data_IF_816173729520
#
_entry.id   IF_816173729520
#
_cell.length_a   1.000
_cell.length_b   1.000
_cell.length_c   1.000
_cell.angle_alpha   90.00
_cell.angle_beta   90.00
_cell.angle_gamma   90.00
#
_symmetry.space_group_name_H-M   'P 1'
#
loop_
_entity.id
_entity.type
_entity.pdbx_description
1 polymer ?
#
# COMPACT_ATOMS: atom_id res chain seq x y z
N UNK A 1 -0.14 -5.69 7.12
CA UNK A 1 0.63 -4.43 6.87
C UNK A 1 1.39 -4.72 5.78
N UNK A 2 0.04 -4.36 4.67
CA UNK A 2 0.59 -4.58 3.06
C UNK A 2 1.76 -3.34 2.50
N UNK A 3 2.01 -1.90 3.73
CA UNK A 3 2.62 -1.18 3.14
C UNK A 3 4.23 -0.75 3.24
N UNK A 4 4.50 -2.53 4.09
CA UNK A 4 5.43 -2.38 4.50
C UNK A 4 6.90 -2.05 3.74
N UNK A 5 7.74 -1.25 3.87
CA UNK A 5 8.97 -1.02 2.78
C UNK A 5 10.40 -1.13 3.17
N UNK A 6 11.01 -1.99 2.59
CA UNK A 6 12.66 -2.43 2.71
C UNK A 6 13.06 -1.47 3.08
N UNK A 7 13.11 0.05 3.00
CA UNK A 7 13.89 0.98 4.02
C UNK A 7 13.56 0.94 5.50
N UNK A 8 12.67 1.08 5.34
CA UNK A 8 12.10 0.32 6.84
C UNK A 8 12.85 -0.65 7.76
N UNK A 9 12.73 -1.84 6.87
CA UNK A 9 13.15 -2.82 7.20
C UNK A 9 14.32 -2.99 7.72
N UNK A 10 14.99 -1.92 6.83
CA UNK A 10 16.51 -2.26 7.17
C UNK A 10 16.96 -1.57 8.29
N UNK A 11 16.09 0.11 8.17
CA UNK A 11 16.31 0.88 9.63
C UNK A 11 16.72 0.13 10.68
N UNK A 12 15.05 -1.00 10.94
CA UNK A 12 14.72 -1.56 11.84
C UNK A 12 16.16 -2.35 12.38
N UNK A 13 16.90 -2.72 11.41
CA UNK A 13 17.98 -3.97 11.94
C UNK A 13 19.07 -3.18 12.34
N UNK A 14 19.41 -2.15 11.53
CA UNK A 14 20.24 -1.38 11.67
C UNK A 14 20.51 -0.49 13.41
N UNK A 15 19.19 -0.27 13.59
CA UNK A 15 19.12 -0.24 14.80
C UNK A 15 19.35 -1.34 15.99
N UNK A 16 18.42 -2.29 15.85
CA UNK A 16 18.92 -3.54 16.92
C UNK A 16 20.18 -3.86 16.82
N UNK A 17 21.41 -3.99 15.88
CA UNK A 17 22.32 -4.03 15.29
C UNK A 17 23.34 -3.32 16.22
N UNK A 18 22.76 -2.03 16.62
CA UNK A 18 23.74 -0.62 17.21
C UNK A 18 22.95 -0.84 18.78
N UNK A 19 22.15 -1.20 19.02
CA UNK A 19 21.40 -1.15 20.46
C UNK A 19 21.68 -2.15 21.23
N UNK A 20 22.42 -3.61 20.77
CA UNK A 20 22.75 -4.63 21.47
C UNK A 20 21.58 -4.92 22.16
N UNK A 21 20.22 -5.12 22.11
CA UNK A 21 18.73 -5.47 22.41
C UNK A 21 18.81 -6.89 22.19
N UNK A 22 18.33 -7.51 23.01
CA UNK A 22 18.04 -8.86 22.90
C UNK A 22 16.90 -8.73 21.62
N UNK A 23 15.79 -8.47 21.90
CA UNK A 23 14.78 -8.00 20.31
C UNK A 23 14.19 -6.95 20.20
N UNK A 24 14.40 -6.33 19.15
CA UNK A 24 13.52 -5.00 18.56
C UNK A 24 12.64 -5.44 17.92
N UNK A 25 11.60 -4.78 18.65
CA UNK A 25 9.97 -4.83 17.72
C UNK A 25 9.97 -3.54 17.05
N UNK A 26 9.35 -3.38 16.20
CA UNK A 26 8.61 -2.16 14.94
C UNK A 26 7.42 -1.75 15.96
N UNK A 27 7.19 -1.00 16.45
CA UNK A 27 5.91 0.25 16.66
C UNK A 27 5.77 1.36 16.59
N UNK A 28 4.19 1.74 16.35
CA UNK A 28 3.98 3.29 15.79
C UNK A 28 2.62 3.21 16.78
N UNK A 29 2.65 4.85 16.96
CA UNK A 29 1.47 5.56 17.57
C UNK A 29 0.20 5.59 16.25
N UNK A 30 -0.77 4.94 16.98
CA UNK A 30 -1.95 5.23 16.59
C UNK A 30 -3.17 6.15 17.05
N UNK A 31 -3.96 6.88 16.72
CA UNK A 31 -5.01 7.73 17.41
C UNK A 31 -6.24 6.38 17.76
N UNK A 32 -6.70 5.59 17.16
CA UNK A 32 -7.20 4.56 17.45
C UNK A 32 -6.44 3.11 17.56
N UNK A 33 -5.86 2.55 18.82
CA UNK A 33 -5.29 1.22 18.80
C UNK A 33 -6.18 0.25 18.91
N UNK A 34 -7.83 0.07 18.81
CA UNK A 34 -8.60 -1.18 18.52
C UNK A 34 -7.74 -1.96 18.27
N UNK A 35 -7.64 -3.52 18.39
CA UNK A 35 -7.43 -4.36 17.78
C UNK A 35 -5.89 -4.77 17.95
N UNK A 36 -5.16 -3.91 18.44
CA UNK A 36 -3.38 -3.89 18.49
C UNK A 36 -3.17 -4.86 19.92
N UNK A 37 -2.17 -4.94 19.98
CA UNK A 37 -1.44 -4.31 21.42
C UNK A 37 -0.56 -3.76 21.68
N UNK A 38 -0.66 -3.58 23.19
CA UNK A 38 -0.03 -1.98 23.04
C UNK A 38 1.47 -2.65 23.85
N UNK A 39 2.06 -1.53 23.65
CA UNK A 39 3.73 -1.51 23.69
C UNK A 39 3.90 -0.70 25.14
N UNK A 40 3.97 -1.60 26.53
CA UNK A 40 3.74 -1.02 28.02
C UNK A 40 5.80 -0.80 28.03
N UNK A 41 5.88 0.56 28.73
CA UNK A 41 7.02 0.67 28.94
C UNK A 41 7.33 0.95 29.71
N UNK A 42 8.55 0.62 30.72
CA UNK A 42 9.15 0.61 32.50
C UNK A 42 9.40 2.24 32.66
N UNK A 43 9.92 2.69 33.76
CA UNK A 43 9.90 4.03 34.09
C UNK A 43 11.72 4.65 33.36
N UNK A 44 12.46 3.45 32.62
CA UNK A 44 13.67 3.73 32.10
C UNK A 44 13.16 3.70 30.49
N UNK A 45 12.12 3.72 30.04
CA UNK A 45 11.54 3.94 28.25
C UNK A 45 11.70 2.73 27.97
N UNK A 46 12.07 1.39 28.39
CA UNK A 46 12.16 0.25 27.65
C UNK A 46 10.82 -0.55 27.39
N UNK A 47 10.81 -1.31 26.46
CA UNK A 47 9.97 -1.80 26.61
C UNK A 47 9.55 -3.28 27.68
N UNK A 48 8.64 -2.89 28.43
CA UNK A 48 8.19 -3.96 29.93
C UNK A 48 7.67 -5.03 29.25
N UNK A 49 6.41 -4.67 28.85
CA UNK A 49 5.88 -6.17 28.03
C UNK A 49 5.36 -5.65 26.51
N UNK A 50 4.64 -6.56 25.75
CA UNK A 50 3.49 -6.36 24.74
C UNK A 50 2.09 -6.74 25.34
N UNK A 51 1.04 -6.09 25.87
CA UNK A 51 0.08 -6.43 26.39
C UNK A 51 -0.94 -6.71 25.08
N UNK A 52 -1.82 -7.91 24.46
CA UNK A 52 -2.64 -7.73 23.71
C UNK A 52 -4.17 -7.14 23.97
N UNK A 53 -4.86 -6.77 22.75
CA UNK A 53 -6.27 -6.50 23.65
C UNK A 53 -7.06 -6.65 24.18
N UNK A 54 -6.74 -8.25 23.67
CA UNK A 54 -8.15 -8.77 24.82
C UNK A 54 -7.63 -8.66 26.17
N UNK A 55 -6.45 -8.95 26.49
CA UNK A 55 -5.91 -9.56 27.63
C UNK A 55 -5.03 -7.54 28.58
N UNK A 56 -5.55 -7.10 27.81
CA UNK A 56 -5.43 -5.23 28.17
C UNK A 56 -6.77 -5.04 29.24
N UNK A 57 -6.00 -4.49 30.53
CA UNK A 57 -6.76 -3.74 31.44
C UNK A 57 -7.06 -2.35 30.96
N UNK A 58 -7.58 -1.68 31.69
CA UNK A 58 -8.17 -0.10 31.01
C UNK A 58 -7.28 0.73 30.91
N UNK A 59 -6.14 0.78 31.63
CA UNK A 59 -4.84 1.48 31.71
C UNK A 59 -4.19 1.39 30.68
N UNK A 60 -3.87 -0.03 30.35
CA UNK A 60 -3.00 -0.45 29.18
C UNK A 60 -3.89 0.03 27.77
N UNK A 61 -4.97 -0.33 27.33
CA UNK A 61 -6.12 0.00 26.42
C UNK A 61 -5.71 1.71 26.42
N UNK A 62 -5.90 2.41 27.17
CA UNK A 62 -5.50 4.14 26.77
C UNK A 62 -4.15 4.52 25.97
N UNK A 63 -3.06 3.49 26.14
CA UNK A 63 -1.42 3.61 25.35
C UNK A 63 -2.08 3.43 23.90
N UNK A 64 -1.29 4.32 23.28
CA UNK A 64 -1.69 4.19 21.73
C UNK A 64 -0.54 3.92 21.01
N UNK A 65 0.71 3.82 21.70
CA UNK A 65 1.72 2.61 21.28
C UNK A 65 1.53 1.51 21.10
N UNK A 66 1.50 1.51 19.59
CA UNK A 66 1.09 -0.49 19.19
C UNK A 66 2.11 -1.26 18.96
N UNK A 67 1.88 -2.40 19.25
CA UNK A 67 2.75 -3.23 18.37
C UNK A 67 2.12 -4.07 16.96
N UNK A 68 3.38 -3.85 15.56
CA UNK A 68 3.08 -3.93 14.30
C UNK A 68 3.31 -5.73 14.07
N UNK A 69 3.72 -6.40 15.15
CA UNK A 69 4.35 -7.39 14.98
C UNK A 69 5.46 -8.17 14.13
N UNK A 70 5.58 -6.66 13.97
CA UNK A 70 7.69 -6.85 13.02
C UNK A 70 8.86 -7.17 14.48
N UNK A 71 9.34 -8.07 14.26
CA UNK A 71 10.28 -8.17 15.31
C UNK A 71 11.55 -8.48 14.28
N UNK A 72 13.30 -8.34 15.15
CA UNK A 72 14.42 -8.88 14.65
C UNK A 72 14.65 -9.62 16.29
N UNK A 73 15.48 -10.58 16.12
CA UNK A 73 15.94 -11.17 17.13
C UNK A 73 17.23 -12.24 16.45
N UNK A 74 17.81 -12.72 17.67
CA UNK A 74 18.95 -13.55 16.89
C UNK A 74 17.84 -15.34 17.41
N UNK A 75 18.67 -15.97 16.14
CA UNK A 75 17.79 -16.89 15.68
C UNK A 75 18.11 -17.73 16.82
N UNK A 76 18.71 -17.92 17.83
CA UNK A 76 18.87 -18.78 18.53
C UNK A 76 18.37 -18.72 19.87
N UNK A 77 18.19 -17.50 19.87
CA UNK A 77 17.34 -16.58 21.23
C UNK A 77 16.17 -17.25 20.46
N UNK A 78 15.78 -16.65 19.97
CA UNK A 78 14.03 -17.15 19.23
C UNK A 78 13.37 -18.33 19.12
N UNK A 79 14.57 -19.27 18.99
CA UNK A 79 14.57 -20.68 19.17
C UNK A 79 13.85 -21.01 20.42
N UNK A 80 14.76 -20.70 21.42
CA UNK A 80 14.83 -21.05 22.58
C UNK A 80 13.37 -20.15 23.56
N UNK A 81 12.77 -19.43 22.87
CA UNK A 81 11.81 -18.58 23.52
C UNK A 81 10.59 -19.49 22.84
N UNK A 82 10.53 -19.65 21.58
CA UNK A 82 9.45 -20.43 21.25
C UNK A 82 9.16 -21.38 21.90
N UNK A 83 10.09 -22.36 22.37
CA UNK A 83 10.02 -23.44 22.84
C UNK A 83 9.58 -23.69 24.36
N UNK A 84 9.75 -22.07 24.74
CA UNK A 84 9.47 -22.11 26.14
C UNK A 84 7.62 -21.48 25.73
N UNK A 85 7.13 -21.12 25.03
CA UNK A 85 5.65 -20.51 24.94
C UNK A 85 4.91 -21.83 25.98
N UNK A 86 4.10 -20.95 26.81
CA UNK A 86 2.93 -21.70 26.97
C UNK A 86 1.20 -20.71 26.43
N UNK A 87 -0.16 -21.43 26.79
CA UNK A 87 -1.01 -20.66 26.16
C UNK A 87 -2.55 -20.35 26.86
N UNK A 88 -1.27 -20.21 28.07
CA UNK A 88 -2.08 -19.44 29.27
C UNK A 88 -2.71 -18.17 29.44
N UNK A 89 -3.44 -17.94 28.27
CA UNK A 89 -3.69 -16.04 28.07
C UNK A 89 -5.66 -16.14 27.52
N UNK A 90 -6.03 -15.39 27.63
CA UNK A 90 -8.00 -15.54 26.85
C UNK A 90 -7.92 -16.01 26.08
N UNK A 91 -6.92 -16.23 25.03
CA UNK A 91 -7.35 -16.74 23.55
C UNK A 91 -6.84 -18.39 23.64
N UNK A 92 -5.80 -19.14 24.43
CA UNK A 92 -5.79 -20.12 24.42
C UNK A 92 -4.93 -20.85 23.37
N UNK A 93 -4.03 -19.45 22.93
CA UNK A 93 -2.87 -19.72 21.68
C UNK A 93 -1.73 -19.21 22.56
N UNK A 94 -0.78 -19.78 21.68
CA UNK A 94 0.69 -19.40 21.95
C UNK A 94 0.94 -17.85 20.99
N UNK A 95 1.56 -16.84 21.76
CA UNK A 95 1.62 -15.16 21.92
C UNK A 95 3.06 -15.46 21.48
N UNK A 96 3.28 -14.78 20.02
CA UNK A 96 4.86 -14.27 20.07
C UNK A 96 5.30 -13.28 20.80
N UNK A 97 4.29 -12.59 21.20
CA UNK A 97 4.59 -11.50 22.13
C UNK A 97 5.56 -11.83 23.55
N UNK A 98 5.16 -12.77 23.99
CA UNK A 98 5.35 -13.10 24.95
C UNK A 98 6.69 -13.98 24.90
N UNK A 99 7.52 -14.54 23.73
CA UNK A 99 9.10 -14.88 23.70
C UNK A 99 10.05 -13.72 23.88
N UNK A 100 9.33 -11.88 23.67
CA UNK A 100 9.86 -11.42 24.09
C UNK A 100 10.45 -11.25 25.85
N UNK A 101 9.65 -12.24 26.47
CA UNK A 101 10.31 -11.91 28.18
C UNK A 101 11.47 -12.87 27.89
N UNK A 102 11.39 -13.89 27.22
CA UNK A 102 13.17 -14.54 26.96
C UNK A 102 14.43 -13.53 26.15
N UNK A 103 13.67 -13.04 25.38
CA UNK A 103 14.89 -11.91 24.96
C UNK A 103 14.94 -11.23 26.20
N UNK A 104 14.63 -10.73 27.15
CA UNK A 104 15.52 -9.66 28.55
C UNK A 104 16.31 -10.25 29.43
N UNK A 105 16.93 -12.21 28.85
CA UNK A 105 18.05 -12.96 29.54
C UNK A 105 19.45 -12.52 28.56
N UNK A 106 18.78 -12.07 27.37
CA UNK A 106 20.15 -11.39 26.43
C UNK A 106 20.12 -9.46 26.26
N UNK A 107 19.63 -9.20 26.80
CA UNK A 107 19.50 -7.60 26.64
C UNK A 107 18.13 -6.83 26.80
N UNK A 108 18.16 -5.40 26.83
CA UNK A 108 16.65 -5.31 26.95
C UNK A 108 15.95 -5.67 25.54
N UNK A 109 15.02 -5.13 25.59
CA UNK A 109 13.66 -5.13 24.45
C UNK A 109 13.13 -3.93 23.89
N UNK A 110 14.21 -3.43 22.51
CA UNK A 110 13.91 -2.32 22.22
C UNK A 110 12.70 -2.10 21.34
N UNK A 111 12.54 -0.99 21.18
CA UNK A 111 10.99 -0.54 20.54
C UNK A 111 11.67 0.43 19.04
N UNK A 112 11.65 0.10 18.39
CA UNK A 112 11.58 1.12 17.01
C UNK A 112 10.58 1.67 16.83
N UNK A 113 10.38 2.92 16.87
CA UNK A 113 9.25 3.67 16.08
C UNK A 113 9.22 3.93 14.85
N UNK A 114 8.08 3.35 13.88
CA UNK A 114 8.19 3.44 12.26
C UNK A 114 8.36 4.74 12.34
N UNK A 115 9.12 5.08 10.98
CA UNK A 115 9.07 6.79 10.56
C UNK A 115 7.61 6.88 10.00
N UNK A 116 7.28 6.13 9.40
CA UNK A 116 5.95 6.52 8.84
C UNK A 116 4.99 5.31 9.03
N UNK A 117 4.25 5.66 10.25
CA UNK A 117 2.82 5.10 10.54
C UNK A 117 2.08 4.80 10.01
N UNK A 118 1.90 4.67 8.41
CA UNK A 118 0.97 4.26 6.89
C UNK A 118 1.55 2.91 6.90
N UNK A 119 3.31 2.91 6.77
CA UNK A 119 3.69 1.63 6.58
C UNK A 119 3.75 0.61 6.86
N UNK A 120 3.33 0.70 8.18
CA UNK A 120 3.37 -0.23 9.98
C UNK A 120 1.72 -0.80 9.79
N UNK A 121 1.33 -0.22 8.85
CA UNK A 121 -0.49 0.01 9.94
C UNK A 121 -0.84 -1.94 9.01
N UNK A 122 -1.67 -2.93 10.01
CA UNK A 122 -1.98 -3.73 9.86
C UNK A 122 -3.46 -3.72 9.30
N UNK A 123 -3.96 -4.58 8.45
CA UNK A 123 -5.69 -4.93 7.85
C UNK A 123 -6.10 -6.13 8.17
N UNK A 124 -7.12 -6.43 9.22
CA UNK A 124 -7.90 -6.86 9.97
C UNK A 124 -9.19 -7.74 9.31
N UNK A 125 -9.95 -6.29 8.74
CA UNK A 125 -10.58 -6.02 8.37
C UNK A 125 -11.42 -5.62 7.01
N UNK A 126 -12.59 -5.47 6.48
CA UNK A 126 -12.70 -4.67 5.41
C UNK A 126 -12.65 -3.08 5.44
N UNK A 127 -13.12 -3.17 6.60
CA UNK A 127 -12.71 -1.27 6.62
C UNK A 127 -11.50 -0.87 6.67
N UNK A 128 -10.65 -1.82 7.73
CA UNK A 128 -9.15 -1.09 7.37
C UNK A 128 -8.66 -1.20 6.31
N UNK A 129 -9.06 -2.20 5.52
CA UNK A 129 -8.53 -2.50 3.78
C UNK A 129 -8.55 -1.18 3.21
N UNK A 130 -9.67 -0.82 2.96
CA UNK A 130 -10.54 0.57 2.34
C UNK A 130 -9.95 1.56 2.87
N UNK A 131 -9.74 1.88 4.30
CA UNK A 131 -8.94 3.17 4.44
C UNK A 131 -7.38 2.74 4.53
N UNK A 132 -6.70 2.00 4.49
CA UNK A 132 -5.48 1.79 4.23
C UNK A 132 -5.14 2.05 2.21
N UNK A 133 -6.09 1.50 1.45
CA UNK A 133 -6.10 1.66 0.09
C UNK A 133 -6.23 3.23 -0.10
N UNK A 134 -6.91 3.95 0.62
CA UNK A 134 -7.34 4.78 0.04
C UNK A 134 -6.44 5.88 0.50
N UNK A 135 -5.59 5.79 1.49
CA UNK A 135 -4.42 6.69 1.97
C UNK A 135 -3.44 6.06 1.08
N UNK A 136 -3.00 5.36 0.34
CA UNK A 136 -2.00 4.34 0.05
C UNK A 136 -2.26 5.17 -1.95
N UNK A 137 -3.68 5.54 -2.03
CA UNK A 137 -3.67 5.82 -3.44
C UNK A 137 -3.81 7.49 -3.25
N UNK A 138 -4.05 7.91 -2.36
CA UNK A 138 -3.78 9.53 -2.09
C UNK A 138 -2.37 9.70 -2.54
N UNK A 139 -1.18 8.81 -1.87
CA UNK A 139 0.20 9.02 -2.24
C UNK A 139 0.62 9.17 -3.26
N UNK A 140 -0.18 8.32 -4.22
CA UNK A 140 0.44 7.46 -5.28
C UNK A 140 -0.38 8.69 -5.91
N UNK A 141 -1.56 9.50 -5.73
CA UNK A 141 -2.23 11.03 -6.77
C UNK A 141 -1.07 11.49 -6.40
N UNK A 142 -0.67 12.17 -5.04
CA UNK A 142 0.30 12.97 -5.23
C UNK A 142 2.06 13.04 -5.62
N UNK A 143 2.21 11.83 -5.72
CA UNK A 143 3.63 11.37 -6.22
C UNK A 143 2.92 12.02 -7.91
N UNK A 144 2.22 11.28 -8.73
CA UNK A 144 2.30 11.91 -9.81
C UNK A 144 1.71 13.23 -10.05
N UNK A 145 1.19 13.95 -9.22
CA UNK A 145 0.82 15.72 -9.39
C UNK A 145 2.10 16.70 -8.79
N UNK A 146 3.42 15.84 -7.71
CA UNK A 146 4.38 16.69 -7.82
C UNK A 146 5.20 16.06 -9.29
N UNK A 147 5.18 14.83 -9.69
CA UNK A 147 5.64 14.63 -11.14
C UNK A 147 4.82 15.64 -12.56
N UNK A 148 4.05 16.68 -12.42
CA UNK A 148 3.49 17.48 -13.41
C UNK A 148 2.16 16.82 -14.02
N UNK A 149 1.96 16.13 -13.24
CA UNK A 149 0.39 15.14 -13.77
C UNK A 149 -0.63 15.91 -13.15
N UNK A 150 -2.12 16.58 -13.98
CA UNK A 150 -3.05 16.86 -13.49
C UNK A 150 -4.11 15.95 -12.82
N UNK A 151 -4.24 15.84 -11.48
CA UNK A 151 -5.25 15.50 -11.55
C UNK A 151 -6.22 16.09 -10.61
N UNK A 152 -7.55 16.12 -11.32
CA UNK A 152 -8.62 16.78 -10.75
C UNK A 152 -9.18 16.66 -9.60
N UNK A 153 -9.13 15.70 -9.44
CA UNK A 153 -10.02 15.65 -8.10
C UNK A 153 -9.34 13.83 -7.99
N UNK A 154 -8.05 13.90 -6.72
CA UNK A 154 -7.97 12.65 -5.94
C UNK A 154 -8.49 11.80 -5.10
N UNK A 155 -9.61 12.49 -4.76
CA UNK A 155 -10.33 11.63 -3.54
C UNK A 155 -11.85 10.70 -4.68
N UNK A 156 -11.85 10.76 -6.01
CA UNK A 156 -12.33 9.92 -6.71
C UNK A 156 -11.37 9.03 -7.89
N UNK A 157 -10.13 9.70 -7.90
CA UNK A 157 -9.05 9.14 -8.91
C UNK A 157 -8.55 7.88 -8.08
N UNK A 158 -8.58 6.43 -8.81
CA UNK A 158 -7.56 5.61 -8.10
C UNK A 158 -6.41 5.47 -9.43
N UNK A 159 -5.15 4.75 -8.62
CA UNK A 159 -4.09 4.81 -9.85
C UNK A 159 -3.20 4.11 -8.71
N UNK A 160 -2.93 2.50 -9.74
CA UNK A 160 -2.16 1.44 -9.14
C UNK A 160 -0.74 1.84 -9.51
N UNK A 161 0.22 1.05 -8.43
CA UNK A 161 1.41 1.22 -8.15
C UNK A 161 2.34 0.96 -9.54
N UNK A 162 1.97 0.18 -10.49
CA UNK A 162 2.56 -0.24 -11.19
C UNK A 162 2.20 0.99 -13.20
N UNK A 163 1.34 1.42 -12.89
CA UNK A 163 0.91 2.61 -13.87
C UNK A 163 1.84 3.99 -14.22
N UNK A 164 2.43 3.98 -15.03
CA UNK A 164 2.90 5.05 -15.67
C UNK A 164 2.65 6.39 -16.42
N UNK A 165 2.79 7.79 -15.80
CA UNK A 165 2.17 9.02 -16.10
C UNK A 165 3.06 10.08 -16.45
N UNK A 166 3.18 10.52 -18.18
CA UNK A 166 3.89 11.24 -18.17
C UNK A 166 3.63 12.60 -17.88
N UNK A 167 4.80 14.18 -17.84
CA UNK A 167 4.16 14.97 -17.48
C UNK A 167 3.32 15.59 -18.32
N UNK A 168 2.34 16.38 -17.67
CA UNK A 168 1.43 16.95 -18.78
C UNK A 168 0.00 16.12 -19.11
N UNK A 169 0.02 15.13 -18.24
CA UNK A 169 -1.75 14.53 -18.07
C UNK A 169 -1.94 15.30 -17.64
N UNK A 170 -3.94 15.05 -17.94
CA UNK A 170 -5.10 15.41 -16.85
C UNK A 170 -5.77 14.09 -16.60
N UNK A 171 -5.77 13.93 -15.88
CA UNK A 171 -6.80 13.00 -15.15
C UNK A 171 -7.99 13.86 -14.30
N UNK A 172 -9.49 13.45 -15.23
CA UNK A 172 -10.75 13.82 -14.78
C UNK A 172 -11.12 12.69 -13.93
N UNK A 173 -12.05 13.74 -12.83
CA UNK A 173 -12.67 12.78 -12.06
C UNK A 173 -13.54 11.62 -12.31
N UNK A 174 -13.55 10.43 -11.16
CA UNK A 174 -14.12 9.05 -11.48
C UNK A 174 -13.09 8.41 -11.96
N UNK A 175 -11.69 8.38 -12.61
CA UNK A 175 -11.20 7.55 -13.40
C UNK A 175 -10.25 6.53 -12.67
N UNK A 176 -9.75 5.48 -13.02
CA UNK A 176 -9.34 4.02 -12.51
C UNK A 176 -8.46 3.75 -13.31
N UNK A 177 -6.95 3.97 -13.25
CA UNK A 177 -6.05 3.41 -13.80
C UNK A 177 -5.26 1.99 -12.93
N UNK A 178 -5.65 1.05 -13.81
CA UNK A 178 -4.61 -0.27 -13.12
C UNK A 178 -3.86 -1.32 -14.10
N UNK A 179 -3.26 -1.88 -13.52
CA UNK A 179 -2.01 -2.58 -13.77
C UNK A 179 -1.28 -1.73 -14.60
N UNK A 180 -0.55 -2.32 -15.77
CA UNK A 180 0.91 -1.80 -16.66
C UNK A 180 0.37 0.00 -17.57
N UNK A 181 -0.43 0.05 -16.94
CA UNK A 181 -1.32 1.47 -17.83
C UNK A 181 -0.02 2.26 -17.88
N UNK A 182 -0.15 2.38 -19.28
CA UNK A 182 1.13 3.89 -19.35
C UNK A 182 0.01 5.31 -20.64
N UNK A 183 0.35 6.28 -20.14
CA UNK A 183 -0.40 7.76 -20.52
C UNK A 183 0.99 7.92 -20.79
N UNK A 184 0.78 8.72 -22.84
CA UNK A 184 1.33 9.80 -22.81
C UNK A 184 1.27 11.39 -22.86
N UNK A 185 2.04 11.96 -22.86
CA UNK A 185 2.54 13.45 -22.63
C UNK A 185 0.73 14.14 -23.70
N UNK A 186 0.63 15.21 -22.63
CA UNK A 186 -0.99 15.92 -23.44
C UNK A 186 -1.82 15.04 -23.44
N UNK A 187 -2.14 13.86 -22.39
CA UNK A 187 -3.08 13.22 -22.97
C UNK A 187 -4.20 13.17 -22.03
N UNK A 188 -5.61 13.33 -22.33
CA UNK A 188 -6.21 13.99 -21.34
C UNK A 188 -7.49 12.50 -21.28
N UNK A 189 -7.98 11.66 -19.71
CA UNK A 189 -8.41 10.63 -18.98
C UNK A 189 -9.54 10.83 -18.95
N UNK A 190 -10.60 10.75 -18.79
CA UNK A 190 -11.92 10.60 -18.11
C UNK A 190 -13.11 11.53 -18.90
N UNK A 191 -13.53 12.17 -17.58
CA UNK A 191 -13.87 11.70 -16.27
C UNK A 191 -14.60 10.15 -16.77
N UNK A 192 -14.88 9.46 -15.42
CA UNK A 192 -15.69 8.34 -15.89
C UNK A 192 -14.73 7.21 -15.85
N UNK A 193 -13.40 7.38 -15.98
CA UNK A 193 -12.74 6.00 -17.37
C UNK A 193 -11.77 4.76 -16.28
N UNK A 194 -12.30 3.47 -17.15
CA UNK A 194 -11.54 2.19 -16.43
C UNK A 194 -10.15 2.54 -17.53
N UNK A 195 -9.30 2.18 -17.04
CA UNK A 195 -7.85 1.81 -18.50
C UNK A 195 -7.33 0.40 -17.26
N UNK A 196 -6.84 -0.50 -17.95
CA UNK A 196 -6.86 -1.27 -17.16
C UNK A 196 -5.52 -2.05 -18.35
N UNK A 197 -4.00 -2.25 -18.20
CA UNK A 197 -3.21 -3.05 -18.90
C UNK A 197 -3.24 -2.04 -20.70
N UNK A 198 -3.54 -0.81 -20.65
CA UNK A 198 -3.53 -0.13 -21.54
C UNK A 198 -2.60 0.84 -21.88
N UNK A 199 -2.25 1.20 -23.07
CA UNK A 199 -1.37 2.31 -23.67
C UNK A 199 -2.01 3.47 -24.47
N UNK A 200 -2.00 4.51 -24.04
CA UNK A 200 -2.29 5.94 -24.14
C UNK A 200 -1.16 7.14 -25.04
N UNK A 201 -1.37 6.66 -26.56
CA UNK A 201 -0.23 7.51 -26.97
C UNK A 201 0.11 9.08 -26.92
N UNK A 202 1.22 9.52 -26.75
CA UNK A 202 0.82 11.19 -26.77
C UNK A 202 0.15 12.06 -27.58
N UNK A 203 -0.37 12.91 -27.01
CA UNK A 203 -1.52 14.14 -28.10
C UNK A 203 -0.14 15.01 -28.82
N UNK A 204 -0.57 15.32 -29.74
CA UNK A 204 0.48 16.34 -30.16
C UNK A 204 0.25 17.74 -29.98
N UNK A 205 0.90 19.00 -30.58
CA UNK A 205 0.54 20.03 -29.51
C UNK A 205 -0.19 20.79 -30.22
N UNK A 206 -0.42 20.37 -31.63
CA UNK A 206 -1.51 21.21 -32.70
C UNK A 206 -2.90 20.80 -32.06
N UNK A 207 -3.95 21.73 -32.94
CA UNK A 207 -5.33 21.70 -32.77
C UNK A 207 -5.96 20.57 -33.04
N UNK A 208 -5.87 19.53 -33.43
CA UNK A 208 -6.37 18.51 -33.76
C UNK A 208 -7.69 17.66 -32.45
N UNK A 209 -8.82 17.48 -33.32
CA UNK A 209 -9.33 16.89 -32.45
C UNK A 209 -9.50 15.73 -31.36
N UNK A 210 -10.24 15.55 -30.06
CA UNK A 210 -9.81 14.76 -29.10
C UNK A 210 -8.67 13.59 -29.52
N UNK A 211 -7.77 13.17 -29.48
CA UNK A 211 -7.34 11.95 -29.44
C UNK A 211 -8.48 10.48 -29.24
N UNK A 212 -8.24 9.82 -30.64
CA UNK A 212 -8.91 8.28 -29.87
C UNK A 212 -8.07 7.93 -28.93
N UNK A 213 -8.33 7.09 -27.82
CA UNK A 213 -8.18 6.15 -27.39
C UNK A 213 -7.93 4.67 -28.53
N UNK A 214 -6.48 4.42 -28.83
CA UNK A 214 -6.23 3.25 -29.34
C UNK A 214 -5.95 2.46 -28.04
N UNK A 215 -7.18 2.28 -27.41
CA UNK A 215 -7.11 0.71 -26.74
C UNK A 215 -6.94 -0.30 -27.10
N UNK A 216 -5.16 -0.54 -27.00
CA UNK A 216 -4.78 -1.70 -27.35
C UNK A 216 -4.66 -2.68 -25.92
N UNK A 217 -5.42 -3.64 -25.95
CA UNK A 217 -5.11 -4.44 -24.63
C UNK A 217 -6.52 -4.77 -23.86
N UNK A 218 -7.89 -4.42 -24.35
CA UNK A 218 -8.83 -4.77 -23.58
C UNK A 218 -8.96 -6.49 -23.58
N UNK A 219 -9.33 -7.07 -22.58
CA UNK A 219 -9.65 -8.51 -22.41
C UNK A 219 -10.98 -8.51 -22.90
N UNK A 220 -11.63 -9.53 -23.80
CA UNK A 220 -13.29 -9.51 -24.49
C UNK A 220 -13.94 -9.48 -23.57
N UNK A 221 -14.20 -8.77 -22.38
CA UNK A 221 -14.92 -9.27 -21.11
C UNK A 221 -14.92 -7.84 -20.34
N UNK A 222 -15.22 -6.86 -21.28
CA UNK A 222 -16.21 -5.47 -20.28
C UNK A 222 -17.24 -4.54 -21.29
N UNK A 223 -18.29 -4.55 -20.86
CA UNK A 223 -19.49 -3.96 -21.29
C UNK A 223 -18.67 -2.54 -21.96
N UNK A 224 -19.04 -2.26 -22.70
CA UNK A 224 -19.28 -0.23 -23.47
C UNK A 224 -19.90 0.44 -22.59
N UNK A 225 -19.47 1.16 -22.15
CA UNK A 225 -20.19 2.16 -21.52
C UNK A 225 -21.08 3.35 -22.81
N UNK A 226 -21.86 4.05 -22.83
CA UNK A 226 -23.02 4.78 -23.62
C UNK A 226 -21.81 5.77 -24.78
N UNK A 227 -21.08 6.30 -24.18
CA UNK A 227 -20.13 7.45 -25.21
C UNK A 227 -18.81 6.85 -25.76
N UNK A 228 -18.70 5.87 -26.12
CA UNK A 228 -17.39 5.50 -26.81
C UNK A 228 -18.14 5.41 -28.52
N UNK A 229 -18.66 6.93 -28.77
CA UNK A 229 -19.04 7.13 -29.93
C UNK A 229 -18.44 6.93 -31.42
N UNK A 230 -19.18 6.11 -31.98
CA UNK A 230 -19.27 5.24 -33.16
C UNK A 230 -18.68 6.58 -34.21
N UNK A 231 -17.43 6.19 -34.67
CA UNK A 231 -16.86 6.60 -36.13
C UNK A 231 -15.66 5.51 -36.71
N UNK A 232 -16.45 4.72 -37.38
CA UNK A 232 -15.61 3.15 -37.94
C UNK A 232 -16.06 4.26 -39.42
N UNK A 233 -15.07 5.22 -39.67
CA UNK A 233 -14.76 5.08 -41.22
C UNK A 233 -13.90 3.87 -41.29
N UNK A 234 -14.66 2.75 -42.47
CA UNK A 234 -14.14 1.79 -42.80
C UNK A 234 -13.28 1.92 -44.32
N UNK A 235 -12.19 2.34 -44.09
CA UNK A 235 -11.18 2.48 -45.25
C UNK A 235 -11.38 0.84 -46.22
N UNK A 236 -12.09 1.15 -47.22
CA UNK A 236 -12.72 -0.17 -47.68
C UNK A 236 -10.95 -0.31 -48.51
N UNK A 237 -9.98 -1.51 -48.25
CA UNK A 237 -9.59 -2.34 -49.19
C UNK A 237 -9.83 -1.98 -51.04
N UNK A 238 -8.84 -1.32 -51.68
CA UNK A 238 -8.95 -1.25 -52.77
C UNK A 238 -9.54 -2.54 -53.90
N UNK A 239 -10.32 -2.75 -54.32
CA UNK A 239 -10.57 -4.11 -55.27
C UNK A 239 -9.48 -4.48 -56.05
N UNK A 240 -8.71 -5.49 -56.59
CA UNK A 240 -7.61 -5.83 -57.15
C UNK A 240 -8.72 -6.01 -58.76
N UNK A 241 -8.03 -5.09 -59.46
CA UNK A 241 -8.93 -5.36 -60.89
C UNK A 241 -8.64 -6.54 -61.56
N UNK A 242 -9.74 -6.87 -61.70
CA UNK A 242 -9.99 -8.22 -62.83
C UNK A 242 -10.33 -7.67 -64.28
N UNK A 243 -9.04 -7.92 -64.65
CA UNK A 243 -9.18 -7.52 -66.56
C UNK A 243 -10.05 -8.57 -67.50
N UNK A 244 -10.80 -8.24 -68.21
CA UNK A 244 -11.44 -8.56 -69.38
C UNK A 244 -10.74 -9.34 -70.24
N UNK A 245 -11.19 -10.95 -70.01
CA UNK A 245 -11.31 -11.72 -71.08
C UNK A 245 -12.33 -12.47 -70.82
#
# INVERSE_FOLDING_TARGET
MPLLDSVTLKKLVAFHEQSGDGATVLTTILDNPTGYGRIIRDRDGHVLRIVEQKDANRSELAVQEVNTSVYVFDADLLAEAIANLDNHNAQGEFYLTDALETAKTRGTVGAFAAPDPLSVEGVNDRLQLAALSKAHNRRVCEHWMLNGVTILDPDTTWIEDDVELAQDVTVLPGSFLKGHTVIGQNAVVGPYTTLIDATVTPRPSSNAPACRARISGVPRTSARGPTCGRAMSWARRPRPARSSR
#
